data_IF_881359624711
#
_entry.id   IF_881359624711
#
_cell.length_a   1.000
_cell.length_b   1.000
_cell.length_c   1.000
_cell.angle_alpha   90.00
_cell.angle_beta   90.00
_cell.angle_gamma   90.00
#
_symmetry.space_group_name_H-M   'P 1'
#
loop_
_entity.id
_entity.type
_entity.pdbx_description
1 polymer ?
#
# COMPACT_ATOMS: atom_id res chain seq x y z
N UNK A 1 29.41 -5.21 14.08
CA UNK A 1 29.30 -4.05 13.04
C UNK A 1 29.50 -4.82 11.71
N UNK A 2 27.99 -4.67 11.47
CA UNK A 2 27.90 -6.00 9.83
C UNK A 2 27.04 -4.47 8.95
N UNK A 3 27.94 -3.76 8.58
CA UNK A 3 28.07 -3.08 7.69
C UNK A 3 27.61 -3.42 6.18
N UNK A 4 26.54 -4.08 6.17
CA UNK A 4 25.64 -4.75 4.25
C UNK A 4 25.84 -3.22 4.06
N UNK A 5 27.13 -2.63 2.88
CA UNK A 5 27.14 -1.66 1.90
C UNK A 5 25.77 -2.18 1.50
N UNK A 6 24.69 -1.59 0.95
CA UNK A 6 23.22 -1.43 0.12
C UNK A 6 24.19 -1.45 -1.17
N UNK A 7 23.86 -2.61 -2.21
CA UNK A 7 23.78 -2.99 -3.47
C UNK A 7 23.98 -1.31 -4.17
N UNK A 8 25.31 -1.76 -4.94
CA UNK A 8 25.19 0.39 -5.58
C UNK A 8 24.13 0.68 -6.38
N UNK A 9 23.22 -0.59 -6.53
CA UNK A 9 21.67 -0.11 -7.71
C UNK A 9 20.58 -0.25 -6.95
N UNK A 10 20.49 -0.20 -5.47
CA UNK A 10 19.31 -0.74 -4.80
C UNK A 10 18.12 0.71 -5.05
N UNK A 11 17.51 0.28 -5.38
CA UNK A 11 16.02 1.81 -5.72
C UNK A 11 15.22 1.92 -4.94
N UNK A 12 14.98 2.02 -3.66
CA UNK A 12 14.23 2.87 -2.66
C UNK A 12 12.90 3.63 -3.03
N UNK A 13 11.58 2.93 -3.09
CA UNK A 13 10.05 3.54 -3.42
C UNK A 13 9.57 3.46 -2.11
N UNK A 14 9.14 4.92 -2.31
CA UNK A 14 8.42 5.67 -0.86
C UNK A 14 7.25 5.32 -1.65
N UNK A 15 5.92 5.10 -0.64
CA UNK A 15 4.81 4.94 -0.76
C UNK A 15 4.12 6.82 -0.39
N UNK A 16 3.53 6.85 -1.35
CA UNK A 16 2.85 8.32 -1.29
C UNK A 16 1.91 8.26 -0.89
N UNK A 17 1.41 9.41 -0.04
CA UNK A 17 -0.13 9.30 -0.35
C UNK A 17 -0.76 10.42 -1.38
N UNK A 18 -2.16 9.77 -2.49
CA UNK A 18 -2.46 10.12 -3.04
C UNK A 18 -3.52 10.47 -2.28
N UNK A 19 -3.65 12.08 -2.05
CA UNK A 19 -4.92 12.67 -0.79
C UNK A 19 -6.04 13.30 -1.88
N UNK A 20 -5.69 13.56 -3.20
CA UNK A 20 -6.82 14.25 -4.16
C UNK A 20 -7.55 12.89 -4.30
N UNK A 21 -6.54 12.28 -4.64
CA UNK A 21 -7.58 10.89 -5.01
C UNK A 21 -8.48 9.78 -3.62
N UNK A 22 -7.83 9.74 -2.85
CA UNK A 22 -8.26 9.37 -1.52
C UNK A 22 -9.51 10.66 -0.66
N UNK A 23 -9.44 11.55 -0.98
CA UNK A 23 -10.84 12.82 -1.02
C UNK A 23 -11.61 12.79 -2.26
N UNK A 24 -11.38 12.36 -3.58
CA UNK A 24 -12.24 12.06 -4.10
C UNK A 24 -13.16 10.88 -4.46
N UNK A 25 -12.54 9.53 -3.77
CA UNK A 25 -13.13 8.55 -3.50
C UNK A 25 -13.88 8.74 -1.94
N UNK A 26 -13.55 9.58 -0.81
CA UNK A 26 -14.60 9.89 0.68
C UNK A 26 -15.82 10.95 -0.39
N UNK A 27 -15.27 12.25 -1.51
CA UNK A 27 -16.44 12.42 -1.80
C UNK A 27 -17.67 11.59 -2.25
N UNK A 28 -17.55 10.34 -3.06
CA UNK A 28 -18.12 9.39 -3.24
C UNK A 28 -18.84 8.82 -2.25
N UNK A 29 -18.42 8.16 -1.39
CA UNK A 29 -19.14 7.90 0.04
C UNK A 29 -20.05 8.70 0.29
N UNK A 30 -19.96 10.27 0.29
CA UNK A 30 -20.11 11.04 0.89
C UNK A 30 -21.55 11.65 -0.09
N UNK A 31 -21.16 11.46 -1.34
CA UNK A 31 -22.50 11.45 -2.40
C UNK A 31 -23.38 10.72 -2.12
N UNK A 32 -23.24 9.36 -2.31
CA UNK A 32 -23.73 8.38 -2.47
C UNK A 32 -25.05 8.58 -0.99
N UNK A 33 -24.42 8.76 0.08
CA UNK A 33 -24.84 8.78 1.54
C UNK A 33 -26.15 9.95 1.18
N UNK A 34 -25.54 10.91 0.60
CA UNK A 34 -26.61 12.10 0.45
C UNK A 34 -27.74 11.96 -0.74
N UNK A 35 -27.41 11.65 -1.84
CA UNK A 35 -28.59 10.94 -2.32
C UNK A 35 -29.41 10.30 -2.24
N UNK A 36 -29.46 9.00 -1.08
CA UNK A 36 -29.53 7.79 -0.64
C UNK A 36 -29.80 7.08 -2.26
N UNK A 37 -28.55 7.06 -2.80
CA UNK A 37 -28.54 5.90 -4.06
C UNK A 37 -27.27 5.14 -3.46
N UNK A 38 -28.12 4.15 -3.87
CA UNK A 38 -27.40 2.25 -4.10
C UNK A 38 -25.67 3.23 -4.66
N UNK A 39 -24.45 2.27 -4.26
CA UNK A 39 -22.92 2.07 -4.90
C UNK A 39 -23.31 1.30 -5.72
N UNK A 40 -23.00 1.10 -7.07
CA UNK A 40 -22.97 0.40 -8.09
C UNK A 40 -22.42 -1.39 -7.38
N UNK A 41 -22.66 -2.43 -7.91
CA UNK A 41 -22.62 -3.41 -8.19
C UNK A 41 -21.13 -3.95 -8.14
N UNK A 42 -21.12 -4.32 -7.01
CA UNK A 42 -19.64 -4.48 -7.01
C UNK A 42 -18.56 -3.60 -6.45
N UNK A 43 -19.05 -1.99 -6.22
CA UNK A 43 -17.87 -1.35 -5.76
C UNK A 43 -17.36 -1.02 -4.96
N UNK A 44 -16.08 -0.75 -4.94
CA UNK A 44 -15.25 -0.81 -3.31
C UNK A 44 -15.58 0.95 -3.26
N UNK A 45 -16.64 0.94 -1.91
CA UNK A 45 -16.55 2.40 -1.45
C UNK A 45 -14.67 2.26 -0.56
N UNK A 46 -13.94 3.57 -0.38
CA UNK A 46 -13.49 3.74 0.56
C UNK A 46 -13.37 3.99 1.86
N UNK A 47 -13.00 3.32 2.76
CA UNK A 47 -13.28 3.38 4.33
C UNK A 47 -12.89 4.34 5.15
N UNK A 48 -13.22 4.78 6.06
CA UNK A 48 -12.80 5.83 7.01
C UNK A 48 -11.26 5.81 7.59
N UNK A 49 -11.16 4.83 7.94
CA UNK A 49 -9.58 4.36 8.33
C UNK A 49 -8.69 3.91 7.45
N UNK A 50 -9.33 3.94 5.72
CA UNK A 50 -8.27 4.20 4.92
C UNK A 50 -7.48 5.19 4.17
N UNK A 51 -6.45 5.20 2.94
CA UNK A 51 -6.21 5.97 2.30
C UNK A 51 -5.63 5.69 1.24
N UNK A 52 -5.58 6.18 0.41
CA UNK A 52 -4.89 5.92 -1.19
C UNK A 52 -3.64 6.45 -1.42
N UNK A 53 -2.88 4.97 -1.87
CA UNK A 53 -1.61 5.37 -1.47
C UNK A 53 -1.04 5.11 -3.58
N UNK A 54 0.21 5.25 -3.38
CA UNK A 54 1.06 4.79 -4.75
C UNK A 54 2.39 5.01 -4.68
N UNK A 55 2.99 4.07 -5.94
CA UNK A 55 3.88 3.94 -6.31
C UNK A 55 4.54 4.55 -7.30
N UNK A 56 5.24 5.03 -7.55
CA UNK A 56 6.42 6.11 -9.10
C UNK A 56 7.39 5.24 -9.36
N UNK A 57 6.86 3.80 -10.50
CA UNK A 57 8.15 3.34 -10.72
C UNK A 57 8.70 3.91 -11.98
N UNK A 58 10.20 4.61 -11.45
CA UNK A 58 11.42 5.24 -12.59
C UNK A 58 12.01 4.33 -13.76
N UNK A 59 12.16 2.62 -13.28
CA UNK A 59 12.56 1.75 -14.16
C UNK A 59 11.03 0.50 -14.07
N UNK A 60 11.01 -0.14 -15.14
CA UNK A 60 9.96 -1.22 -14.92
C UNK A 60 10.73 -2.72 -14.95
N UNK A 61 12.07 -2.84 -14.97
CA UNK A 61 12.51 -3.57 -15.03
C UNK A 61 13.07 -3.68 -13.32
N UNK A 62 12.86 -4.34 -12.07
CA UNK A 62 12.84 -4.43 -11.41
C UNK A 62 12.94 -5.95 -10.65
N UNK A 63 13.79 -5.89 -10.09
CA UNK A 63 13.60 -7.17 -8.65
C UNK A 63 13.29 -7.01 -7.15
N UNK A 64 12.14 -7.33 -6.85
CA UNK A 64 11.81 -7.17 -5.33
C UNK A 64 13.15 -7.77 -4.30
N UNK A 65 13.96 -6.89 -3.74
CA UNK A 65 14.48 -6.95 -2.42
C UNK A 65 14.38 -7.02 -1.02
N UNK A 66 13.58 -6.19 -0.90
CA UNK A 66 12.89 -6.13 0.80
C UNK A 66 11.58 -5.11 0.85
N UNK A 67 11.03 -5.10 1.81
CA UNK A 67 10.01 -4.36 2.10
C UNK A 67 11.03 -3.39 3.78
N UNK A 68 11.34 -2.05 3.37
CA UNK A 68 11.34 -1.39 5.22
C UNK A 68 10.03 -0.78 5.18
N UNK A 69 9.74 -0.56 6.25
CA UNK A 69 8.99 0.11 7.18
C UNK A 69 9.20 -0.06 8.78
N UNK A 70 8.28 1.29 9.05
CA UNK A 70 8.44 1.69 10.57
C UNK A 70 7.04 2.14 11.53
N UNK A 71 6.45 1.69 12.26
CA UNK A 71 5.27 2.23 12.74
C UNK A 71 5.67 2.60 14.29
N UNK A 72 5.93 4.03 14.86
CA UNK A 72 6.39 4.60 16.17
C UNK A 72 5.51 4.37 16.97
N UNK A 73 3.81 3.92 16.57
CA UNK A 73 3.13 3.60 17.60
C UNK A 73 2.61 1.87 17.52
N UNK A 74 1.57 1.84 18.69
CA UNK A 74 0.93 1.18 18.35
C UNK A 74 0.02 0.34 17.19
N UNK A 75 -0.61 -0.14 16.81
CA UNK A 75 -1.33 -0.57 16.09
C UNK A 75 -1.34 -1.47 14.52
N UNK A 76 -2.15 -1.54 13.69
CA UNK A 76 -1.88 -2.49 12.69
C UNK A 76 -2.30 -1.83 11.10
N UNK A 77 -1.40 -2.05 10.49
CA UNK A 77 -1.03 -1.33 8.89
C UNK A 77 -1.77 -2.40 8.04
N UNK A 78 -2.82 -2.65 6.94
CA UNK A 78 -2.66 -3.56 6.09
C UNK A 78 -2.75 -2.57 4.27
N UNK A 79 -1.88 -3.18 3.84
CA UNK A 79 -1.37 -2.96 2.30
C UNK A 79 -2.09 -3.74 1.30
N UNK A 80 -3.32 -3.02 0.46
CA UNK A 80 -3.56 -3.78 -0.42
C UNK A 80 -3.30 -2.92 -2.04
N UNK A 81 -2.69 -4.13 -2.74
CA UNK A 81 -2.55 -3.37 -3.86
C UNK A 81 -3.43 -3.67 -4.89
N UNK A 82 -3.62 -3.03 -5.74
CA UNK A 82 -4.96 -2.66 -6.62
C UNK A 82 -4.33 -2.60 -8.37
N UNK A 83 -4.90 -3.44 -8.56
CA UNK A 83 -4.80 -4.17 -10.24
C UNK A 83 -4.66 -2.77 -11.44
N UNK A 84 -3.27 -3.02 -11.66
CA UNK A 84 -2.98 -2.10 -12.76
C UNK A 84 -3.75 -1.77 -14.12
N UNK A 85 -4.89 -2.26 -14.70
CA UNK A 85 -5.90 -2.28 -15.52
C UNK A 85 -6.77 -1.25 -14.88
N UNK A 86 -6.84 -0.91 -13.31
CA UNK A 86 -7.82 0.00 -12.80
C UNK A 86 -7.70 1.76 -13.13
N UNK A 87 -7.98 2.32 -13.14
CA UNK A 87 -7.70 4.15 -13.99
C UNK A 87 -8.69 4.91 -13.25
N UNK A 88 -8.33 5.62 -12.11
CA UNK A 88 -9.34 6.12 -11.07
C UNK A 88 -10.00 7.43 -12.03
N UNK A 89 -9.24 7.83 -12.84
CA UNK A 89 -10.41 8.96 -13.77
C UNK A 89 -11.25 8.65 -14.29
N UNK A 90 -11.52 6.79 -14.88
CA UNK A 90 -12.64 6.64 -16.25
C UNK A 90 -13.44 5.11 -15.16
N UNK A 91 -13.27 5.07 -13.87
CA UNK A 91 -14.03 4.06 -13.46
C UNK A 91 -13.77 4.00 -11.89
N UNK A 92 -15.14 4.03 -10.89
CA UNK A 92 -14.60 3.62 -9.73
C UNK A 92 -14.12 2.43 -9.10
N UNK A 93 -13.60 1.84 -8.22
CA UNK A 93 -12.65 1.13 -7.72
C UNK A 93 -13.86 0.05 -7.68
N UNK A 94 -13.35 -1.62 -8.38
CA UNK A 94 -14.15 -2.40 -7.83
C UNK A 94 -13.48 -3.38 -7.09
N UNK A 95 -14.47 -4.12 -5.99
CA UNK A 95 -13.33 -5.29 -5.24
C UNK A 95 -12.92 -6.19 -5.67
N UNK A 96 -12.98 -6.78 -7.09
CA UNK A 96 -12.37 -7.69 -7.44
C UNK A 96 -10.99 -7.27 -7.97
N UNK A 97 -11.03 -5.60 -7.96
CA UNK A 97 -9.40 -5.18 -8.23
C UNK A 97 -8.55 -5.45 -7.09
N UNK A 98 -8.71 -5.58 -6.10
CA UNK A 98 -7.72 -5.86 -5.10
C UNK A 98 -7.48 -7.17 -5.31
N UNK A 99 -5.47 -6.71 -4.76
CA UNK A 99 -4.61 -7.61 -5.13
C UNK A 99 -4.69 -9.23 -4.17
N UNK A 100 -4.00 -9.91 -4.05
CA UNK A 100 -3.95 -11.16 -3.24
C UNK A 100 -2.17 -11.26 -3.25
N UNK A 101 -1.57 -11.51 -2.56
CA UNK A 101 -1.54 -11.17 -1.07
C UNK A 101 -1.22 -9.91 -0.99
N UNK A 102 -2.36 -9.47 0.28
CA UNK A 102 -2.04 -8.49 0.97
C UNK A 102 -0.75 -8.35 1.70
N UNK A 103 -0.32 -7.15 2.49
CA UNK A 103 0.66 -7.07 3.22
C UNK A 103 0.19 -6.38 4.43
N UNK A 104 0.46 -6.94 5.45
CA UNK A 104 -0.01 -6.67 7.26
C UNK A 104 1.19 -6.82 7.94
N UNK A 105 1.40 -5.87 8.57
CA UNK A 105 2.24 -5.34 9.80
C UNK A 105 1.72 -4.85 10.64
N UNK A 106 2.36 -5.25 12.05
CA UNK A 106 1.88 -4.62 13.61
C UNK A 106 2.06 -4.40 14.79
N UNK A 107 1.62 -3.58 15.59
CA UNK A 107 2.56 -3.85 17.25
C UNK A 107 1.34 -3.76 18.01
N UNK A 108 1.13 -4.85 18.59
CA UNK A 108 0.01 -4.58 19.82
C UNK A 108 0.27 -3.65 20.69
N UNK A 109 -0.63 -2.99 21.40
CA UNK A 109 -0.66 -1.69 22.83
C UNK A 109 0.19 -2.44 23.54
N UNK A 110 0.49 -3.84 23.97
CA UNK A 110 1.09 -3.95 25.53
C UNK A 110 2.38 -4.21 25.18
N UNK A 111 2.82 -4.39 23.70
CA UNK A 111 3.97 -5.02 22.98
C UNK A 111 5.15 -3.61 23.16
N UNK A 112 6.03 -3.44 23.82
CA UNK A 112 7.12 -2.16 24.20
C UNK A 112 7.25 -1.61 22.72
N UNK A 113 7.83 -0.79 22.81
CA UNK A 113 7.74 0.35 21.47
C UNK A 113 8.92 -0.09 20.92
N UNK A 114 9.93 -0.63 21.04
CA UNK A 114 11.16 -0.77 21.00
C UNK A 114 11.24 -2.34 20.65
N UNK A 115 10.31 -3.29 20.50
CA UNK A 115 9.70 -4.20 19.98
C UNK A 115 9.86 -4.20 18.43
N UNK A 116 10.53 -5.60 17.67
CA UNK A 116 10.55 -5.10 16.47
C UNK A 116 8.43 -5.13 15.85
N UNK A 117 8.72 -4.51 14.76
CA UNK A 117 6.73 -5.10 14.04
C UNK A 117 6.98 -6.55 13.35
N UNK A 118 5.49 -6.84 13.99
CA UNK A 118 5.42 -8.55 13.84
C UNK A 118 4.60 -8.04 11.94
N UNK A 119 5.23 -9.46 11.24
CA UNK A 119 4.66 -9.14 9.57
C UNK A 119 4.07 -10.68 9.20
N UNK A 120 3.70 -10.79 8.61
CA UNK A 120 3.52 -11.97 7.50
C UNK A 120 4.47 -12.62 6.77
N UNK A 121 5.29 -12.92 6.71
CA UNK A 121 6.73 -12.97 5.95
C UNK A 121 6.55 -13.10 5.17
N UNK A 122 5.74 -14.52 4.56
CA UNK A 122 5.45 -15.38 3.36
C UNK A 122 4.71 -14.21 2.60
N UNK A 123 3.74 -14.08 2.86
CA UNK A 123 2.68 -12.62 2.21
C UNK A 123 3.24 -12.01 1.70
N UNK A 124 3.91 -10.96 2.51
CA UNK A 124 4.76 -9.93 2.68
C UNK A 124 5.74 -9.97 1.39
N UNK A 125 6.55 -11.07 1.64
CA UNK A 125 7.39 -11.62 -0.01
C UNK A 125 6.70 -11.74 -1.15
N UNK A 126 5.73 -12.84 -1.46
CA UNK A 126 4.76 -12.81 -2.47
C UNK A 126 4.40 -11.27 -2.90
N UNK A 127 3.82 -10.69 -2.10
CA UNK A 127 3.56 -9.44 -2.43
C UNK A 127 4.29 -8.61 -2.96
N UNK A 128 5.32 -8.16 -2.42
CA UNK A 128 6.18 -7.73 -3.08
C UNK A 128 6.83 -7.92 -4.45
N UNK A 129 7.29 -9.23 -4.70
CA UNK A 129 7.74 -10.11 -5.61
C UNK A 129 6.66 -9.30 -6.94
N UNK A 130 5.22 -9.46 -6.68
CA UNK A 130 3.92 -9.16 -7.08
C UNK A 130 3.80 -7.59 -7.98
N UNK A 131 4.76 -6.82 -6.63
CA UNK A 131 4.50 -5.25 -7.06
C UNK A 131 5.63 -5.39 -8.21
N UNK A 132 6.62 -5.73 -7.94
CA UNK A 132 7.73 -5.89 -9.47
C UNK A 132 7.50 -6.90 -10.49
N UNK A 133 6.42 -7.36 -10.38
CA UNK A 133 5.72 -8.28 -11.69
C UNK A 133 4.99 -7.10 -12.38
N UNK A 134 3.69 -6.05 -11.65
CA UNK A 134 3.14 -5.41 -11.75
C UNK A 134 3.90 -3.96 -12.75
N UNK A 135 4.86 -3.86 -11.87
CA UNK A 135 5.48 -2.83 -12.53
C UNK A 135 5.82 -2.59 -13.90
N UNK A 136 5.86 -3.30 -14.30
CA UNK A 136 6.29 -4.01 -16.33
C UNK A 136 4.83 -3.73 -16.35
N UNK A 137 3.74 -3.52 -16.00
CA UNK A 137 2.71 -2.60 -16.81
C UNK A 137 2.38 -1.45 -16.39
N UNK A 138 2.55 -0.91 -15.90
CA UNK A 138 2.77 0.56 -15.75
C UNK A 138 3.71 1.42 -14.88
N UNK A 139 3.53 2.57 -15.48
CA UNK A 139 5.09 3.59 -14.09
C UNK A 139 4.14 3.86 -12.97
N UNK A 140 2.44 3.56 -12.75
CA UNK A 140 2.03 4.57 -11.41
C UNK A 140 1.33 3.17 -11.10
N UNK A 141 1.18 2.71 -9.81
CA UNK A 141 0.44 1.74 -9.13
C UNK A 141 -0.34 2.45 -7.88
N UNK A 142 -1.33 1.92 -7.08
CA UNK A 142 -2.25 2.44 -6.53
C UNK A 142 -2.28 1.35 -5.47
N UNK A 143 -2.01 1.20 -4.41
CA UNK A 143 -2.69 0.91 -3.21
C UNK A 143 -3.87 1.38 -2.48
N UNK A 144 -3.96 0.90 -1.70
CA UNK A 144 -5.14 1.25 -0.17
C UNK A 144 -4.51 0.51 1.01
N UNK A 145 -4.17 1.57 2.13
CA UNK A 145 -3.93 1.31 3.28
C UNK A 145 -4.83 1.46 4.46
N UNK A 146 -4.78 0.65 5.09
CA UNK A 146 -5.99 0.75 6.00
C UNK A 146 -5.60 0.72 7.23
N UNK A 147 -5.65 1.73 7.77
CA UNK A 147 -4.98 2.08 9.48
C UNK A 147 -6.38 1.49 11.00
N UNK A 148 -5.82 0.66 11.45
CA UNK A 148 -6.21 0.32 12.33
C UNK A 148 -5.60 -0.25 14.11
N UNK A 149 -6.55 -0.07 14.64
CA UNK A 149 -5.71 -0.54 16.15
C UNK A 149 -5.05 0.96 16.38
N UNK A 150 -5.24 1.90 16.65
CA UNK A 150 -4.07 2.87 16.90
C UNK A 150 -3.19 3.27 15.86
N UNK A 151 -3.28 3.10 14.43
CA UNK A 151 -2.27 3.28 13.58
C UNK A 151 -2.53 4.29 13.02
N UNK A 152 -1.64 5.20 13.07
CA UNK A 152 -1.79 6.59 11.81
C UNK A 152 -1.00 6.95 10.88
N UNK A 153 -0.92 7.20 9.61
CA UNK A 153 -0.42 7.35 8.61
C UNK A 153 0.59 8.82 9.12
N UNK A 154 0.29 9.61 9.84
CA UNK A 154 1.62 10.40 10.59
C UNK A 154 2.60 9.59 11.20
N UNK A 155 2.71 8.43 11.64
CA UNK A 155 3.43 7.69 12.75
C UNK A 155 3.97 6.29 11.64
N UNK A 156 3.80 6.57 10.14
CA UNK A 156 4.22 5.30 9.45
C UNK A 156 5.29 5.70 8.52
N UNK A 157 6.52 5.14 8.37
CA UNK A 157 7.39 5.50 7.11
C UNK A 157 7.03 3.88 6.55
N UNK A 158 6.93 3.49 5.43
CA UNK A 158 6.65 2.54 3.96
C UNK A 158 7.37 2.97 3.22
N UNK A 159 8.72 1.39 2.65
CA UNK A 159 9.04 1.71 1.40
C UNK A 159 9.28 0.41 0.78
N UNK A 160 9.57 0.20 -0.44
CA UNK A 160 10.02 -1.01 -0.89
C UNK A 160 11.34 -0.85 -1.50
N UNK A 161 12.28 -1.29 -1.25
CA UNK A 161 13.51 -2.04 -2.23
C UNK A 161 13.49 -2.90 -3.64
N UNK A 162 13.44 -2.38 -4.38
CA UNK A 162 14.03 -3.32 -5.75
C UNK A 162 15.72 -2.86 -6.33
N UNK A 163 16.16 -4.34 -6.60
CA UNK A 163 17.29 -3.88 -7.50
C UNK A 163 16.56 -3.72 -8.74
N UNK A 164 17.49 -3.04 -10.09
CA UNK A 164 17.53 -3.24 -11.48
C UNK A 164 17.66 -5.01 -11.64
N UNK A 165 16.63 -5.24 -13.10
CA UNK A 165 16.96 -6.62 -13.71
C UNK A 165 18.19 -6.00 -14.31
N UNK A 166 19.21 -6.90 -14.40
CA UNK A 166 20.52 -6.56 -14.78
C UNK A 166 20.76 -7.29 -16.63
#
# INVERSE_FOLDING_TARGET
>A
MDNATAPPHALELVFREDTALTEMMRLRVSSLQRSGQKRQDGERLLLPHEAVYRLDFPTQELHFSRWNFSLSAHGRVTITGISQHWTPDLTHLMTRQLLEPIGTFWRNANDPEETPLKWLEADMQEFGERIAELAKVRKVMYFLFAFKDGAEAANLSCSVEFSPEE
#
